data_IF_935950820051
#
_entry.id   IF_935950820051
#
_cell.length_a   1.000
_cell.length_b   1.000
_cell.length_c   1.000
_cell.angle_alpha   90.00
_cell.angle_beta   90.00
_cell.angle_gamma   90.00
#
_symmetry.space_group_name_H-M   'P 1'
#
loop_
_entity.id
_entity.type
_entity.pdbx_description
1 polymer ?
#
# COMPACT_ATOMS: atom_id res chain seq x y z
N UNK A 1 44.13 -15.35 -29.89
CA UNK A 1 43.74 -16.73 -29.34
C UNK A 1 42.82 -16.18 -28.25
N UNK A 2 41.89 -16.07 -28.72
CA UNK A 2 40.68 -15.59 -27.51
C UNK A 2 39.58 -16.86 -26.94
N UNK A 3 39.99 -17.33 -25.75
CA UNK A 3 39.19 -18.64 -25.12
C UNK A 3 37.84 -18.68 -25.32
N UNK A 4 36.70 -18.74 -25.69
CA UNK A 4 35.61 -19.21 -25.55
C UNK A 4 35.36 -19.38 -24.38
N UNK A 5 34.82 -18.67 -23.37
CA UNK A 5 34.34 -19.19 -22.11
C UNK A 5 32.59 -19.91 -22.72
N UNK A 6 32.85 -21.07 -22.59
CA UNK A 6 31.75 -21.83 -22.32
C UNK A 6 30.87 -21.70 -21.69
N UNK A 7 29.41 -20.73 -22.23
CA UNK A 7 28.30 -20.21 -21.28
C UNK A 7 27.74 -22.36 -20.87
N UNK A 8 27.56 -21.89 -19.38
CA UNK A 8 27.12 -23.44 -18.86
C UNK A 8 26.13 -23.25 -19.60
N UNK A 9 25.93 -24.68 -19.93
CA UNK A 9 24.23 -25.27 -20.74
C UNK A 9 23.23 -24.58 -19.78
N UNK A 10 22.30 -23.63 -20.29
CA UNK A 10 20.93 -23.42 -19.27
C UNK A 10 20.39 -24.58 -19.15
N UNK A 11 19.86 -24.95 -17.73
CA UNK A 11 19.40 -26.19 -17.43
C UNK A 11 18.64 -25.59 -17.96
N UNK A 12 17.61 -26.76 -18.99
CA UNK A 12 16.31 -26.91 -19.35
C UNK A 12 15.35 -27.64 -18.44
N UNK A 13 14.96 -26.58 -17.92
CA UNK A 13 13.92 -26.62 -16.78
C UNK A 13 13.17 -27.47 -17.47
N UNK A 14 13.54 -28.95 -16.84
CA UNK A 14 12.14 -30.08 -17.17
C UNK A 14 10.83 -29.97 -17.25
N UNK A 15 10.27 -29.58 -18.01
CA UNK A 15 8.64 -29.26 -17.91
C UNK A 15 8.21 -30.25 -17.26
N UNK A 16 7.11 -29.84 -16.46
CA UNK A 16 6.25 -30.60 -15.22
C UNK A 16 5.28 -31.31 -16.09
N UNK A 17 5.59 -32.77 -16.09
CA UNK A 17 5.18 -33.77 -16.90
C UNK A 17 3.22 -34.09 -16.07
N UNK A 18 2.21 -33.94 -16.24
CA UNK A 18 1.20 -33.80 -15.46
C UNK A 18 0.77 -35.39 -16.18
N UNK A 19 0.36 -36.20 -14.44
CA UNK A 19 0.29 -37.49 -14.05
C UNK A 19 -1.45 -37.98 -14.25
N UNK A 20 -1.48 -37.20 -12.88
CA UNK A 20 -3.23 -37.13 -12.69
C UNK A 20 -3.78 -36.04 -12.01
N UNK A 21 -5.06 -35.97 -12.05
CA UNK A 21 -6.23 -35.36 -11.87
C UNK A 21 -6.85 -35.40 -11.09
N UNK A 22 -6.92 -34.78 -9.59
CA UNK A 22 -7.81 -35.56 -8.91
C UNK A 22 -9.23 -33.88 -8.83
N UNK A 23 -10.10 -34.78 -8.67
CA UNK A 23 -11.01 -33.61 -8.61
C UNK A 23 -11.88 -33.78 -7.13
N UNK A 24 -11.96 -32.57 -6.55
CA UNK A 24 -12.70 -32.74 -4.81
C UNK A 24 -13.62 -32.37 -5.08
N UNK A 25 -14.81 -32.47 -4.19
CA UNK A 25 -15.96 -31.47 -4.11
C UNK A 25 -16.02 -30.97 -2.85
N UNK A 26 -16.65 -30.16 -2.53
CA UNK A 26 -17.07 -28.77 -1.31
C UNK A 26 -16.59 -29.33 -0.25
N UNK A 27 -16.36 -30.55 0.31
CA UNK A 27 -16.12 -31.68 1.49
C UNK A 27 -15.26 -32.18 1.24
N UNK A 28 -14.29 -31.91 0.65
CA UNK A 28 -13.04 -32.24 -0.26
C UNK A 28 -12.69 -33.92 -0.05
N UNK A 29 -13.95 -34.63 -0.47
CA UNK A 29 -13.63 -35.29 -1.01
C UNK A 29 -14.06 -35.99 -2.54
N UNK A 30 -13.18 -37.13 -2.72
CA UNK A 30 -12.78 -37.24 -4.66
C UNK A 30 -14.49 -37.52 -5.21
N UNK A 31 -14.51 -36.42 -5.76
CA UNK A 31 -15.88 -36.45 -6.96
C UNK A 31 -14.87 -37.13 -8.12
N UNK A 32 -14.07 -36.85 -8.85
CA UNK A 32 -13.73 -37.70 -9.81
C UNK A 32 -11.73 -37.89 -10.16
N UNK A 33 -11.30 -38.79 -10.73
CA UNK A 33 -10.16 -38.91 -11.11
C UNK A 33 -10.02 -38.84 -12.54
N UNK A 34 -8.90 -37.77 -13.28
CA UNK A 34 -8.53 -37.88 -14.63
C UNK A 34 -7.45 -38.59 -14.70
N UNK A 35 -7.02 -39.75 -14.97
CA UNK A 35 -5.66 -40.29 -15.26
C UNK A 35 -4.73 -40.02 -16.58
N UNK A 36 -3.90 -39.53 -16.48
CA UNK A 36 -3.30 -38.72 -17.85
C UNK A 36 -2.69 -39.86 -18.11
N UNK A 37 -1.62 -40.55 -17.51
CA UNK A 37 -0.56 -41.28 -17.02
C UNK A 37 -0.89 -42.69 -16.68
N UNK A 38 -1.30 -43.38 -17.07
CA UNK A 38 -1.75 -44.83 -16.34
C UNK A 38 -0.74 -45.58 -15.53
N UNK A 39 0.93 -45.11 -16.02
CA UNK A 39 2.19 -46.23 -15.39
C UNK A 39 2.62 -44.85 -14.54
N UNK A 40 1.67 -44.22 -13.87
CA UNK A 40 2.11 -43.36 -11.90
C UNK A 40 1.95 -43.65 -10.91
N UNK A 41 2.79 -44.71 -10.42
CA UNK A 41 2.78 -45.37 -8.69
C UNK A 41 2.07 -44.94 -7.61
N UNK A 42 2.24 -43.58 -7.84
CA UNK A 42 1.08 -42.89 -6.67
C UNK A 42 -0.39 -42.45 -7.09
N UNK A 43 -1.39 -42.77 -5.82
CA UNK A 43 -2.73 -42.88 -6.30
C UNK A 43 -2.52 -41.85 -4.49
N UNK A 44 -4.25 -41.15 -4.69
CA UNK A 44 -4.47 -40.38 -4.00
C UNK A 44 -4.64 -40.94 -2.35
N UNK A 45 -4.77 -41.59 -1.99
CA UNK A 45 -4.36 -42.69 -0.61
C UNK A 45 -2.70 -42.05 -0.20
N UNK A 46 -2.15 -41.92 -1.29
CA UNK A 46 -0.47 -41.26 -0.47
C UNK A 46 -0.67 -39.56 -0.77
N UNK A 47 -1.67 -39.03 -1.47
CA UNK A 47 -1.27 -37.50 -1.06
C UNK A 47 -2.99 -37.19 0.09
N UNK A 48 -3.17 -38.15 0.50
CA UNK A 48 -3.76 -38.06 2.19
C UNK A 48 -3.26 -38.03 3.44
N UNK A 49 -2.30 -39.19 2.79
CA UNK A 49 -1.09 -39.01 3.81
C UNK A 49 0.18 -37.73 4.48
N UNK A 50 0.06 -37.15 3.27
CA UNK A 50 1.22 -35.55 3.27
C UNK A 50 0.11 -34.70 2.89
N UNK A 51 -1.25 -34.70 3.12
CA UNK A 51 -2.20 -33.37 3.75
C UNK A 51 -1.38 -32.88 4.62
N UNK A 52 -1.24 -31.87 4.99
CA UNK A 52 -1.53 -31.21 6.42
C UNK A 52 -2.82 -31.18 7.09
N UNK A 53 -3.17 -31.27 8.73
CA UNK A 53 -4.60 -31.51 9.19
C UNK A 53 -4.91 -29.86 8.97
N UNK A 54 -4.30 -29.00 8.65
CA UNK A 54 -4.69 -27.44 8.22
C UNK A 54 -5.50 -27.53 6.95
N UNK A 55 -4.75 -28.50 5.85
CA UNK A 55 -5.36 -28.66 4.07
C UNK A 55 -4.18 -27.92 3.51
N UNK A 56 -4.40 -28.04 2.37
CA UNK A 56 -3.69 -27.27 1.75
C UNK A 56 -4.22 -25.99 0.89
N UNK A 57 -3.59 -24.81 0.70
CA UNK A 57 -4.00 -23.57 0.40
C UNK A 57 -4.15 -23.90 -1.60
N UNK A 58 -4.78 -22.57 -2.07
CA UNK A 58 -5.05 -22.34 -3.45
C UNK A 58 -3.52 -22.38 -4.07
N UNK A 59 -3.09 -22.41 -4.88
CA UNK A 59 -1.69 -22.98 -5.65
C UNK A 59 -0.58 -23.39 -4.71
N UNK A 60 -1.35 -23.96 -3.36
CA UNK A 60 0.04 -24.49 -3.13
C UNK A 60 0.53 -25.80 -3.63
N UNK A 61 2.03 -26.20 -3.01
CA UNK A 61 2.27 -27.53 -3.55
C UNK A 61 2.91 -28.06 -2.58
N UNK A 62 2.22 -29.59 -2.41
CA UNK A 62 3.25 -30.46 -1.53
C UNK A 62 3.90 -31.61 -2.47
N UNK A 63 5.01 -32.21 -1.89
CA UNK A 63 6.38 -32.51 -2.34
C UNK A 63 6.21 -33.69 -1.88
N UNK A 64 6.22 -35.00 -3.14
CA UNK A 64 6.05 -36.42 -2.71
C UNK A 64 7.29 -37.21 -3.42
N UNK A 65 8.84 -36.84 -2.97
CA UNK A 65 9.77 -37.41 -3.87
C UNK A 65 10.29 -36.83 -5.38
N UNK A 66 9.84 -37.90 -6.19
CA UNK A 66 9.95 -36.75 -7.66
C UNK A 66 8.65 -36.47 -8.12
N UNK A 67 7.87 -36.69 -7.39
CA UNK A 67 6.15 -35.86 -7.69
C UNK A 67 5.87 -34.61 -6.92
N UNK A 68 4.75 -33.65 -7.46
CA UNK A 68 5.03 -32.48 -6.65
C UNK A 68 2.92 -32.69 -7.12
N UNK A 69 1.90 -32.66 -5.77
CA UNK A 69 0.61 -31.86 -5.97
C UNK A 69 0.65 -30.43 -5.74
N UNK A 70 -0.05 -30.29 -6.48
CA UNK A 70 -0.57 -28.41 -6.80
C UNK A 70 -1.80 -28.51 -6.84
N UNK A 71 -2.43 -28.13 -5.78
CA UNK A 71 -3.96 -27.49 -5.27
C UNK A 71 -4.44 -26.17 -6.56
N UNK A 72 -5.63 -26.50 -6.45
CA UNK A 72 -6.32 -25.16 -7.12
C UNK A 72 -7.66 -25.44 -6.51
N UNK A 73 -8.28 -24.04 -6.12
CA UNK A 73 -9.43 -23.75 -5.12
C UNK A 73 -10.32 -23.20 -6.71
N UNK A 74 -11.06 -23.73 -7.45
CA UNK A 74 -12.09 -23.04 -7.91
C UNK A 74 -13.64 -23.20 -8.06
N UNK A 75 -14.21 -22.49 -7.02
CA UNK A 75 -15.40 -22.16 -6.35
C UNK A 75 -15.78 -22.99 -5.74
N UNK A 76 -16.47 -24.28 -6.25
CA UNK A 76 -17.34 -25.40 -5.28
C UNK A 76 -16.41 -26.83 -5.29
N UNK A 77 -15.26 -26.64 -6.13
CA UNK A 77 -14.29 -27.79 -6.37
C UNK A 77 -13.05 -27.25 -6.28
N UNK A 78 -12.10 -28.47 -5.37
CA UNK A 78 -10.61 -27.93 -5.84
C UNK A 78 -10.01 -29.39 -6.57
N UNK A 79 -9.16 -28.70 -7.56
CA UNK A 79 -8.15 -29.43 -8.84
C UNK A 79 -6.84 -29.74 -7.94
N UNK A 80 -6.17 -30.67 -7.53
CA UNK A 80 -5.16 -31.15 -7.30
C UNK A 80 -4.88 -32.07 -8.37
N UNK A 81 -3.54 -31.15 -8.91
CA UNK A 81 -3.18 -31.37 -10.10
C UNK A 81 -1.10 -32.48 -9.42
N UNK A 82 -1.56 -33.62 -9.98
CA UNK A 82 -0.18 -34.67 -9.70
C UNK A 82 0.74 -34.66 -10.88
N UNK A 83 1.98 -33.89 -10.73
CA UNK A 83 2.76 -33.41 -11.60
C UNK A 83 4.22 -33.66 -11.54
N UNK A 84 4.96 -34.88 -12.06
CA UNK A 84 6.12 -34.67 -11.89
C UNK A 84 7.29 -33.53 -12.37
N UNK A 85 8.02 -33.47 -11.31
CA UNK A 85 8.60 -32.30 -11.08
C UNK A 85 8.43 -30.66 -10.90
N UNK A 86 8.21 -29.59 -10.47
CA UNK A 86 7.67 -28.39 -10.39
C UNK A 86 7.32 -27.96 -11.73
N UNK A 87 5.84 -27.51 -11.42
CA UNK A 87 5.23 -26.48 -12.37
C UNK A 87 5.81 -25.33 -12.07
N UNK A 88 6.13 -24.71 -13.36
CA UNK A 88 6.57 -22.82 -13.60
C UNK A 88 5.75 -22.58 -13.22
N UNK A 89 5.68 -21.07 -12.01
CA UNK A 89 4.77 -20.18 -11.89
C UNK A 89 3.56 -19.95 -13.08
N UNK A 90 4.18 -19.65 -14.35
CA UNK A 90 3.40 -19.62 -15.69
C UNK A 90 2.23 -20.38 -16.43
N UNK A 91 2.97 -21.79 -15.89
CA UNK A 91 1.73 -22.68 -16.20
C UNK A 91 0.35 -22.71 -15.16
N UNK A 92 1.21 -22.70 -13.12
CA UNK A 92 0.02 -22.72 -12.53
C UNK A 92 -0.74 -21.49 -12.76
N UNK A 93 -0.30 -19.92 -13.14
CA UNK A 93 -1.50 -19.14 -13.57
C UNK A 93 -2.15 -19.42 -14.81
N UNK A 94 -1.57 -20.15 -16.14
CA UNK A 94 -2.60 -20.88 -17.19
C UNK A 94 -3.83 -21.79 -16.23
N UNK A 95 -3.11 -22.65 -15.86
CA UNK A 95 -3.77 -24.11 -15.26
C UNK A 95 -5.00 -23.21 -14.05
N UNK A 96 -4.71 -22.28 -13.83
CA UNK A 96 -5.68 -21.43 -12.30
C UNK A 96 -6.50 -21.47 -13.82
N UNK A 97 -6.64 -20.37 -14.33
CA UNK A 97 -7.12 -19.21 -15.45
C UNK A 97 -8.03 -20.78 -16.19
N UNK A 98 -7.63 -21.82 -16.70
CA UNK A 98 -8.12 -22.22 -17.43
C UNK A 98 -9.36 -22.87 -16.43
N UNK A 99 -9.08 -23.79 -14.98
CA UNK A 99 -10.01 -24.26 -14.32
C UNK A 99 -10.64 -22.79 -14.09
N UNK A 100 -10.93 -21.80 -13.65
CA UNK A 100 -11.70 -21.02 -13.12
C UNK A 100 -12.63 -20.23 -14.82
N UNK A 101 -12.02 -20.57 -16.20
CA UNK A 101 -13.03 -20.65 -17.01
C UNK A 101 -13.66 -21.96 -17.46
N UNK A 102 -13.53 -23.04 -16.84
CA UNK A 102 -13.76 -24.18 -17.12
C UNK A 102 -14.87 -24.46 -15.88
N UNK A 103 -14.75 -23.50 -14.78
CA UNK A 103 -16.10 -23.38 -13.64
C UNK A 103 -16.77 -22.55 -14.26
N UNK A 104 -16.88 -21.53 -14.49
CA UNK A 104 -17.58 -20.07 -14.97
C UNK A 104 -18.41 -20.96 -15.56
N UNK A 105 -18.52 -22.38 -17.47
CA UNK A 105 -18.85 -22.86 -17.80
C UNK A 105 -19.72 -24.33 -17.25
N UNK A 106 -19.02 -24.61 -16.56
CA UNK A 106 -20.07 -25.64 -15.22
C UNK A 106 -20.58 -25.22 -14.33
N UNK A 107 -20.63 -24.04 -13.58
CA UNK A 107 -21.53 -22.99 -13.27
C UNK A 107 -23.07 -22.93 -14.23
N UNK A 108 -22.77 -22.64 -15.27
CA UNK A 108 -23.42 -22.26 -16.23
C UNK A 108 -24.56 -23.79 -16.80
N UNK A 109 -23.88 -25.08 -16.90
CA UNK A 109 -24.39 -26.12 -16.53
C UNK A 109 -25.09 -26.52 -15.76
N UNK A 110 -24.45 -26.08 -14.53
CA UNK A 110 -25.66 -26.71 -13.41
C UNK A 110 -26.90 -25.81 -13.26
N UNK A 111 -27.13 -24.78 -14.12
CA UNK A 111 -28.61 -23.87 -14.37
C UNK A 111 -29.24 -24.83 -14.89
N UNK A 112 -28.72 -25.31 -15.97
CA UNK A 112 -29.46 -26.24 -16.62
C UNK A 112 -30.27 -27.46 -15.72
N UNK A 113 -32.10 -27.51 -15.67
CA UNK A 113 -32.03 -28.70 -15.49
C UNK A 113 -31.74 -30.12 -16.16
N UNK A 114 -31.21 -30.77 -15.13
CA UNK A 114 -30.71 -32.05 -16.71
C UNK A 114 -32.25 -33.05 -16.15
N UNK A 115 -32.28 -33.95 -17.33
CA UNK A 115 -33.22 -35.11 -17.81
C UNK A 115 -32.40 -36.08 -16.40
N UNK A 116 -34.14 -36.72 -15.75
CA UNK A 116 -33.90 -37.67 -14.72
C UNK A 116 -32.86 -39.06 -15.55
N UNK A 117 -32.45 -39.23 -14.56
CA UNK A 117 -31.81 -40.98 -14.73
C UNK A 117 -31.46 -41.40 -13.38
N UNK A 118 -32.34 -42.24 -12.85
CA UNK A 118 -31.85 -43.58 -11.71
C UNK A 118 -31.57 -43.03 -10.73
N UNK A 119 -32.48 -43.73 -9.74
CA UNK A 119 -32.33 -43.81 -8.62
C UNK A 119 -31.08 -44.81 -7.94
N UNK A 120 -30.31 -44.10 -6.97
CA UNK A 120 -29.33 -45.08 -5.99
C UNK A 120 -29.22 -43.86 -5.00
N UNK A 121 -29.13 -44.84 -3.12
CA UNK A 121 -29.86 -44.82 -1.90
C UNK A 121 -29.70 -43.05 -1.50
N UNK A 122 -30.64 -43.13 -1.02
CA UNK A 122 -30.55 -41.82 -0.27
C UNK A 122 -29.11 -42.01 1.17
N UNK A 123 -28.43 -40.56 0.73
CA UNK A 123 -28.19 -40.61 2.18
C UNK A 123 -28.64 -39.32 2.84
N UNK A 124 -28.92 -39.22 4.11
CA UNK A 124 -29.60 -39.01 5.78
C UNK A 124 -29.78 -37.22 4.75
N UNK A 125 -30.18 -36.77 4.34
CA UNK A 125 -30.91 -35.08 3.42
C UNK A 125 -30.93 -34.43 5.17
N UNK A 126 -31.85 -34.90 6.26
CA UNK A 126 -32.08 -34.22 7.06
C UNK A 126 -30.54 -33.89 7.96
N UNK A 127 -29.15 -34.73 8.00
CA UNK A 127 -27.93 -33.96 8.33
C UNK A 127 -27.21 -33.19 7.07
N UNK A 128 -27.42 -33.24 6.24
CA UNK A 128 -26.93 -32.23 5.27
C UNK A 128 -27.55 -30.86 5.20
N UNK A 129 -28.71 -30.93 5.92
CA UNK A 129 -29.74 -29.37 6.43
C UNK A 129 -29.28 -29.06 7.30
N UNK A 130 -29.00 -29.60 8.34
CA UNK A 130 -28.22 -29.79 9.46
C UNK A 130 -26.69 -29.15 9.67
N UNK A 131 -26.34 -30.07 8.76
CA UNK A 131 -25.26 -29.27 8.80
C UNK A 131 -24.93 -27.61 8.30
N UNK A 132 -25.92 -27.37 6.75
CA UNK A 132 -25.75 -26.31 6.10
C UNK A 132 -26.34 -24.96 7.32
N UNK A 133 -27.31 -25.43 7.89
CA UNK A 133 -28.12 -24.27 9.00
C UNK A 133 -26.70 -24.47 10.13
N UNK A 134 -26.16 -25.08 10.29
CA UNK A 134 -24.63 -24.84 11.37
C UNK A 134 -23.65 -23.81 10.27
N UNK A 135 -23.63 -23.91 9.26
CA UNK A 135 -22.72 -22.95 8.66
C UNK A 135 -23.35 -21.99 8.57
N UNK A 136 -24.97 -21.65 8.01
CA UNK A 136 -25.41 -20.34 7.90
C UNK A 136 -25.31 -19.61 9.40
N UNK A 137 -25.48 -20.46 10.13
CA UNK A 137 -25.41 -19.51 11.42
C UNK A 137 -23.72 -19.27 12.23
N UNK A 138 -23.03 -20.08 11.78
CA UNK A 138 -21.46 -19.91 11.57
C UNK A 138 -21.19 -18.62 11.09
N UNK A 139 -21.78 -18.52 10.19
CA UNK A 139 -21.62 -16.99 9.00
C UNK A 139 -22.42 -15.77 9.43
N UNK A 140 -23.70 -16.32 9.51
CA UNK A 140 -24.18 -15.08 10.52
C UNK A 140 -23.67 -14.76 12.30
N UNK A 141 -22.88 -15.61 12.86
CA UNK A 141 -22.54 -15.31 14.20
C UNK A 141 -20.78 -14.10 13.49
N UNK A 142 -20.45 -15.07 12.69
CA UNK A 142 -19.28 -14.21 12.09
C UNK A 142 -19.35 -12.66 11.62
N UNK A 143 -20.37 -12.37 10.94
CA UNK A 143 -20.79 -11.48 10.43
C UNK A 143 -21.48 -10.44 11.56
N UNK A 144 -22.23 -10.83 12.56
CA UNK A 144 -22.38 -10.03 13.65
C UNK A 144 -21.44 -9.27 14.39
N UNK A 145 -20.16 -10.40 14.76
CA UNK A 145 -18.80 -10.18 14.90
C UNK A 145 -18.18 -9.11 14.68
N UNK A 146 -18.36 -8.96 13.21
CA UNK A 146 -17.77 -7.89 12.26
C UNK A 146 -18.62 -6.75 12.24
N UNK A 147 -19.99 -6.76 12.22
CA UNK A 147 -21.12 -5.42 12.20
C UNK A 147 -20.43 -5.03 14.04
N UNK A 148 -20.17 -6.01 14.95
CA UNK A 148 -19.61 -5.16 16.50
C UNK A 148 -18.53 -4.82 15.94
N UNK A 149 -17.38 -4.91 15.71
CA UNK A 149 -16.18 -4.27 15.23
C UNK A 149 -16.33 -3.16 14.48
N UNK A 150 -17.07 -3.16 13.17
CA UNK A 150 -17.27 -1.65 12.75
C UNK A 150 -18.05 -0.51 14.04
N UNK A 151 -19.12 -1.16 14.34
CA UNK A 151 -19.83 -0.12 15.68
C UNK A 151 -18.98 -0.16 16.55
N UNK A 152 -17.79 -0.90 16.87
CA UNK A 152 -16.43 -0.09 18.05
C UNK A 152 -15.82 0.78 17.30
N UNK A 153 -15.46 0.56 16.36
CA UNK A 153 -14.48 1.55 15.06
C UNK A 153 -15.36 2.47 15.02
N UNK A 154 -16.59 2.81 14.49
CA UNK A 154 -16.68 3.60 14.42
C UNK A 154 -17.07 5.00 15.77
N UNK A 155 -17.53 4.06 16.84
CA UNK A 155 -17.39 4.94 17.91
C UNK A 155 -15.79 5.24 18.45
N UNK A 156 -14.99 5.05 18.30
CA UNK A 156 -13.52 5.15 18.46
C UNK A 156 -13.19 6.13 17.55
N UNK A 157 -13.93 6.09 16.35
CA UNK A 157 -13.65 7.72 15.16
C UNK A 157 -14.26 8.60 15.47
N UNK A 158 -15.43 8.43 16.03
CA UNK A 158 -16.06 9.46 16.37
C UNK A 158 -15.74 10.35 17.86
N UNK A 159 -14.74 9.09 19.07
CA UNK A 159 -14.42 9.56 20.14
C UNK A 159 -12.98 10.38 19.65
N UNK A 160 -12.16 10.36 18.64
CA UNK A 160 -10.77 10.76 18.23
C UNK A 160 -11.40 12.08 17.42
N UNK A 161 -12.83 12.47 17.30
CA UNK A 161 -13.22 13.35 16.08
C UNK A 161 -13.15 14.42 16.99
N UNK A 162 -13.91 14.13 18.45
CA UNK A 162 -14.41 15.22 19.64
C UNK A 162 -13.22 15.17 20.57
N UNK A 163 -11.99 14.82 20.40
CA UNK A 163 -10.87 14.78 21.05
C UNK A 163 -10.04 15.53 19.85
N UNK A 164 -10.11 16.23 18.83
CA UNK A 164 -9.29 16.92 17.83
C UNK A 164 -10.17 17.85 17.99
N UNK A 165 -11.88 17.97 17.82
CA UNK A 165 -11.98 18.89 18.36
C UNK A 165 -12.58 19.78 19.64
N UNK A 166 -11.81 19.42 20.57
CA UNK A 166 -11.57 19.61 21.89
C UNK A 166 -10.25 20.13 21.99
N UNK A 167 -9.05 19.71 20.96
CA UNK A 167 -8.22 20.44 20.66
C UNK A 167 -7.92 21.66 19.97
N UNK A 168 -8.91 21.61 19.18
CA UNK A 168 -9.02 22.82 18.28
C UNK A 168 -9.85 23.88 18.88
N UNK A 169 -10.89 23.93 19.42
CA UNK A 169 -11.01 24.71 20.79
C UNK A 169 -10.03 25.51 21.99
N UNK A 170 -9.53 24.05 22.17
CA UNK A 170 -8.19 24.70 23.25
C UNK A 170 -7.27 25.54 22.63
N UNK A 171 -7.07 25.47 21.12
CA UNK A 171 -5.84 26.06 20.31
C UNK A 171 -6.59 27.63 19.88
N UNK A 172 -8.34 27.36 20.04
CA UNK A 172 -9.27 28.56 19.66
C UNK A 172 -8.70 29.63 21.35
N UNK A 173 -9.00 28.79 22.64
CA UNK A 173 -9.16 30.05 23.66
C UNK A 173 -7.29 30.44 23.40
N UNK A 174 -6.56 29.68 23.00
CA UNK A 174 -5.03 30.02 23.30
C UNK A 174 -4.82 31.05 23.03
N UNK A 175 -5.51 31.16 21.21
CA UNK A 175 -5.15 32.71 20.40
C UNK A 175 -6.16 33.54 21.05
N UNK A 176 -7.07 33.36 21.49
CA UNK A 176 -7.80 34.22 22.28
C UNK A 176 -7.41 35.26 23.49
N UNK A 177 -6.97 34.26 24.13
CA UNK A 177 -5.80 34.09 25.10
C UNK A 177 -4.73 35.43 24.82
N UNK A 178 -3.89 35.08 23.62
CA UNK A 178 -3.13 35.13 22.95
C UNK A 178 -3.43 36.65 23.38
N UNK A 179 -4.49 37.31 22.07
CA UNK A 179 -4.67 38.66 21.47
C UNK A 179 -5.29 39.49 22.27
N UNK A 180 -6.14 38.77 23.94
CA UNK A 180 -6.18 39.42 25.23
C UNK A 180 -5.10 40.09 25.73
N UNK A 181 -3.84 39.17 25.47
CA UNK A 181 -2.76 39.55 26.03
C UNK A 181 -1.93 41.08 25.03
N UNK A 182 -2.25 40.66 24.07
CA UNK A 182 -1.58 41.88 23.42
C UNK A 182 -2.73 43.28 23.42
N UNK A 183 -3.62 43.20 23.40
CA UNK A 183 -4.39 44.05 23.44
C UNK A 183 -4.75 44.82 24.88
N UNK A 184 -4.15 43.38 26.12
CA UNK A 184 -3.95 44.00 27.80
C UNK A 184 -2.41 45.02 27.73
N UNK A 185 -1.32 44.50 26.57
CA UNK A 185 -0.06 44.83 26.53
C UNK A 185 0.18 46.60 25.85
N UNK A 186 -0.83 46.40 24.99
CA UNK A 186 -0.82 47.94 24.10
C UNK A 186 -1.85 49.08 25.17
N UNK A 187 -2.77 48.73 25.60
CA UNK A 187 -3.35 49.69 26.59
C UNK A 187 -2.16 49.54 27.93
N UNK A 188 -1.66 48.76 28.38
CA UNK A 188 -0.55 49.35 29.34
C UNK A 188 0.67 49.83 28.98
N UNK A 189 0.95 49.86 27.63
CA UNK A 189 2.00 50.90 26.99
C UNK A 189 1.22 52.31 26.76
N UNK A 190 -0.31 52.25 26.56
CA UNK A 190 0.01 53.54 26.31
C UNK A 190 -0.84 53.74 27.47
N UNK A 191 -1.18 53.22 28.76
CA UNK A 191 -1.24 54.37 30.14
C UNK A 191 0.34 53.97 30.69
N UNK A 192 1.23 53.26 30.39
CA UNK A 192 2.13 53.98 30.71
C UNK A 192 3.04 55.38 30.02
N UNK A 193 3.12 55.37 29.02
CA UNK A 193 3.20 56.67 27.68
C UNK A 193 2.51 57.46 28.77
N UNK A 194 1.17 58.17 29.01
CA UNK A 194 0.54 58.87 29.64
C UNK A 194 1.33 59.40 30.85
N UNK A 195 1.18 58.48 31.73
CA UNK A 195 2.14 58.37 32.86
C UNK A 195 3.59 59.01 32.63
N UNK A 196 3.97 58.35 31.91
CA UNK A 196 5.83 58.73 31.46
C UNK A 196 5.50 61.03 31.26
N UNK A 197 4.35 61.24 30.23
CA UNK A 197 4.50 61.87 29.77
C UNK A 197 4.10 63.31 30.60
N UNK A 198 3.25 62.34 31.75
CA UNK A 198 2.85 63.44 33.37
C UNK A 198 3.84 63.33 34.24
N UNK A 199 4.53 62.55 34.18
CA UNK A 199 5.64 62.40 34.58
C UNK A 199 7.20 63.12 34.38
N UNK A 200 7.07 63.47 32.80
CA UNK A 200 8.35 64.37 32.13
C UNK A 200 7.70 65.59 32.45
N UNK A 201 6.21 65.81 32.58
CA UNK A 201 5.62 67.15 32.82
C UNK A 201 5.56 67.73 34.62
N UNK A 202 5.75 66.36 35.36
CA UNK A 202 5.91 66.84 37.03
C UNK A 202 7.87 66.90 37.13
N UNK A 203 8.51 65.95 36.20
CA UNK A 203 10.13 66.29 36.09
C UNK A 203 10.45 67.25 35.65
N UNK A 204 9.59 68.44 34.37
CA UNK A 204 10.36 69.43 34.36
C UNK A 204 9.62 71.00 35.80
N UNK A 205 8.62 70.13 36.49
CA UNK A 205 8.85 71.08 37.67
C UNK A 205 9.66 70.40 38.99
N UNK A 206 9.73 69.12 39.12
CA UNK A 206 10.86 68.99 40.21
C UNK A 206 12.06 68.14 39.85
N UNK A 207 12.49 69.52 40.04
CA UNK A 207 14.35 69.52 41.34
C UNK A 207 15.29 69.05 40.32
N UNK A 208 16.33 69.71 40.21
CA UNK A 208 18.00 69.54 41.11
C UNK A 208 17.76 68.05 42.65
N UNK A 209 19.21 68.20 42.44
CA UNK A 209 19.37 67.38 44.03
C UNK A 209 18.99 66.04 44.45
N UNK A 210 19.91 64.96 43.87
CA UNK A 210 20.41 63.66 44.48
C UNK A 210 21.51 62.98 43.91
N UNK A 211 22.72 63.86 43.62
CA UNK A 211 23.61 63.73 42.78
C UNK A 211 25.17 62.93 43.48
N UNK A 212 24.82 61.49 44.14
CA UNK A 212 26.29 60.89 43.65
C UNK A 212 26.01 59.11 43.88
N UNK A 213 25.13 58.98 45.16
CA UNK A 213 24.76 57.50 45.22
C UNK A 213 23.84 57.11 43.92
N UNK A 214 22.64 57.64 43.80
CA UNK A 214 21.71 57.40 42.31
C UNK A 214 22.73 57.37 41.38
N UNK A 215 23.62 57.64 40.87
CA UNK A 215 24.59 57.98 39.49
C UNK A 215 25.36 56.48 39.00
N UNK A 216 25.47 55.89 40.29
CA UNK A 216 26.17 54.79 40.32
C UNK A 216 25.15 53.47 39.98
N UNK A 217 24.05 53.06 40.66
CA UNK A 217 22.73 52.39 40.46
C UNK A 217 22.10 52.45 39.22
N UNK A 218 22.25 54.03 38.68
CA UNK A 218 21.55 54.06 37.06
C UNK A 218 22.54 54.04 36.32
N UNK A 219 24.04 54.25 36.58
CA UNK A 219 24.77 53.47 35.44
C UNK A 219 24.32 52.23 35.46
N UNK A 220 24.63 51.44 36.60
CA UNK A 220 24.51 49.67 36.34
C UNK A 220 23.23 49.27 35.72
N UNK A 221 22.14 50.14 36.24
CA UNK A 221 20.93 49.42 35.75
C UNK A 221 20.34 49.95 34.08
N UNK A 222 21.18 51.18 33.45
CA UNK A 222 21.39 51.48 31.95
C UNK A 222 22.25 50.41 31.09
N UNK A 223 23.16 50.09 32.14
CA UNK A 223 24.29 49.05 31.05
C UNK A 223 23.42 47.76 31.37
N UNK A 224 22.78 47.24 32.23
CA UNK A 224 21.38 46.09 32.11
C UNK A 224 20.67 45.92 31.31
N UNK A 225 20.29 47.48 31.25
CA UNK A 225 18.96 47.50 29.98
C UNK A 225 19.73 47.42 28.81
N UNK A 226 21.08 47.94 28.45
CA UNK A 226 21.30 48.09 26.91
C UNK A 226 21.96 46.60 26.94
N UNK A 227 22.33 45.61 27.20
CA UNK A 227 22.79 44.28 27.65
C UNK A 227 21.45 43.26 27.12
N UNK A 228 20.23 43.63 27.82
CA UNK A 228 19.46 43.62 27.34
C UNK A 228 18.91 43.30 26.15
N UNK A 229 18.72 44.80 25.67
CA UNK A 229 18.28 45.59 24.53
C UNK A 229 19.43 44.83 23.76
N UNK A 230 20.33 44.77 23.44
CA UNK A 230 21.67 44.08 22.61
C UNK A 230 20.72 42.46 22.96
N UNK A 231 20.66 42.08 23.73
CA UNK A 231 20.09 40.27 23.92
C UNK A 231 18.58 40.16 23.12
N UNK A 232 17.89 41.22 22.82
CA UNK A 232 16.77 41.13 22.56
C UNK A 232 16.52 41.59 20.91
N UNK A 233 17.71 42.52 20.54
CA UNK A 233 17.83 42.40 19.01
C UNK A 233 18.60 41.39 18.38
N UNK A 234 19.66 40.96 19.20
CA UNK A 234 20.17 39.55 18.62
C UNK A 234 19.13 38.26 18.51
N UNK A 235 18.17 38.35 19.18
CA UNK A 235 17.26 36.52 19.80
C UNK A 235 16.29 37.13 18.54
N UNK A 236 16.31 38.81 18.06
CA UNK A 236 15.04 39.13 17.32
C UNK A 236 15.33 38.72 15.82
N UNK A 237 17.02 39.35 15.47
CA UNK A 237 17.50 38.64 14.09
C UNK A 237 17.70 36.94 13.53
N UNK A 238 18.09 36.41 15.33
CA UNK A 238 17.97 34.69 15.17
C UNK A 238 16.43 34.39 14.45
N UNK A 239 15.61 34.87 14.96
CA UNK A 239 14.33 34.53 14.99
C UNK A 239 14.01 34.85 13.60
N UNK A 240 13.86 35.94 12.84
CA UNK A 240 13.69 36.38 11.33
C UNK A 240 14.73 35.92 10.47
N UNK A 241 15.83 35.46 10.58
CA UNK A 241 16.39 34.23 10.17
C UNK A 241 15.70 33.05 10.02
N UNK A 242 15.60 32.27 11.36
CA UNK A 242 14.77 31.31 10.89
C UNK A 242 13.43 31.30 10.09
N UNK A 243 12.81 32.52 10.48
CA UNK A 243 11.61 32.45 9.77
C UNK A 243 11.84 32.06 8.50
N UNK A 244 13.18 33.14 7.79
CA UNK A 244 13.19 33.23 6.34
C UNK A 244 13.18 31.94 5.98
N UNK A 245 14.09 31.07 6.87
CA UNK A 245 14.30 29.67 6.66
C UNK A 245 13.31 28.59 6.17
N UNK A 246 12.75 28.55 7.68
CA UNK A 246 11.33 28.04 7.41
C UNK A 246 10.13 28.62 6.23
N UNK A 247 9.93 29.70 6.13
CA UNK A 247 9.46 29.98 4.68
C UNK A 247 10.15 29.66 3.40
N UNK A 248 11.58 29.67 3.14
CA UNK A 248 12.06 28.89 2.17
C UNK A 248 11.87 27.93 2.10
N UNK A 249 12.04 26.93 2.78
CA UNK A 249 11.76 25.56 3.04
C UNK A 249 9.81 25.35 2.51
N UNK A 250 9.65 25.86 2.91
CA UNK A 250 7.98 26.22 2.38
C UNK A 250 7.88 26.12 1.28
N UNK A 251 7.91 27.01 0.78
CA UNK A 251 8.53 27.18 -0.72
C UNK A 251 8.96 25.89 -1.36
N UNK A 252 10.10 25.89 -1.17
CA UNK A 252 10.54 24.11 -1.94
C UNK A 252 9.19 23.11 -1.51
N UNK A 253 9.13 23.01 -0.47
CA UNK A 253 8.31 21.98 -0.46
C UNK A 253 6.40 22.20 -1.41
N UNK A 254 6.32 23.26 -1.39
CA UNK A 254 4.92 23.53 -2.76
C UNK A 254 5.46 23.52 -3.87
N UNK A 255 6.31 23.85 -4.13
CA UNK A 255 7.05 23.74 -5.80
C UNK A 255 6.99 22.13 -6.04
N UNK A 256 7.77 21.33 -4.63
CA UNK A 256 8.07 19.87 -4.94
C UNK A 256 6.65 19.60 -5.31
N UNK A 257 5.70 19.78 -4.39
CA UNK A 257 4.17 18.95 -4.54
C UNK A 257 3.53 19.43 -5.87
N UNK A 258 3.65 20.79 -6.45
CA UNK A 258 3.29 21.30 -7.74
C UNK A 258 4.07 20.26 -8.65
N UNK A 259 5.11 19.93 -8.59
CA UNK A 259 5.52 18.87 -9.28
C UNK A 259 5.58 17.24 -9.68
N UNK A 260 5.20 17.05 -8.30
CA UNK A 260 4.44 16.00 -7.89
C UNK A 260 3.30 15.89 -9.07
N UNK A 261 2.25 16.87 -8.60
CA UNK A 261 0.90 16.57 -9.33
C UNK A 261 0.72 16.57 -10.43
N UNK A 262 1.94 17.32 -11.11
CA UNK A 262 1.68 17.53 -12.74
C UNK A 262 2.20 16.16 -13.36
N UNK A 263 3.05 15.35 -12.53
CA UNK A 263 3.82 13.95 -12.99
C UNK A 263 2.59 13.36 -12.89
N UNK A 264 1.98 13.20 -12.14
CA UNK A 264 0.78 12.10 -11.84
C UNK A 264 -0.34 12.74 -12.66
N UNK A 265 -0.63 13.35 -12.53
CA UNK A 265 -1.76 14.45 -13.99
C UNK A 265 -1.30 14.03 -15.03
N UNK A 266 -0.13 14.10 -15.63
CA UNK A 266 0.73 13.44 -16.75
C UNK A 266 0.69 11.72 -16.86
N UNK A 267 1.44 11.33 -15.45
CA UNK A 267 1.04 9.81 -15.93
C UNK A 267 -0.72 8.96 -15.80
N UNK A 268 -1.48 10.19 -15.69
CA UNK A 268 -3.31 9.51 -15.58
C UNK A 268 -3.81 9.83 -16.93
N UNK A 269 -3.14 10.80 -17.51
CA UNK A 269 -3.56 11.22 -19.41
C UNK A 269 -2.51 9.87 -19.92
N UNK A 270 -1.60 9.51 -19.83
CA UNK A 270 -0.95 8.59 -20.21
C UNK A 270 -1.90 6.97 -20.29
N UNK A 271 -2.08 6.58 -18.86
CA UNK A 271 -2.91 5.50 -18.62
C UNK A 271 -4.17 5.62 -19.52
N UNK A 272 -4.75 6.33 -19.41
CA UNK A 272 -6.12 6.69 -20.26
C UNK A 272 -5.85 6.62 -21.63
N UNK A 273 -4.56 7.28 -22.23
CA UNK A 273 -4.18 6.96 -23.75
C UNK A 273 -3.99 5.48 -23.41
N UNK A 274 -3.11 4.71 -22.87
CA UNK A 274 -3.06 2.98 -23.04
C UNK A 274 -4.21 2.39 -22.73
N UNK A 275 -5.11 2.70 -22.19
CA UNK A 275 -6.30 1.92 -21.79
C UNK A 275 -7.74 2.32 -23.12
N UNK A 276 -7.39 3.32 -23.89
CA UNK A 276 -7.68 3.80 -25.10
C UNK A 276 -7.45 2.93 -26.39
N UNK A 277 -6.24 3.03 -26.20
CA UNK A 277 -5.36 1.45 -27.22
C UNK A 277 -5.87 0.40 -26.80
N UNK A 278 -5.47 -0.19 -26.07
CA UNK A 278 -6.05 -1.64 -25.36
C UNK A 278 -7.23 -1.78 -26.01
N UNK A 279 -8.30 -1.00 -25.48
CA UNK A 279 -9.46 -1.35 -25.92
C UNK A 279 -9.85 -1.17 -27.40
N UNK A 280 -9.30 -0.14 -28.45
CA UNK A 280 -8.94 -0.28 -29.45
C UNK A 280 -8.80 -1.90 -29.79
N UNK A 281 -7.52 -2.63 -29.75
CA UNK A 281 -7.03 -3.32 -29.80
C UNK A 281 -8.02 -4.89 -29.51
N UNK A 282 -8.36 -4.76 -28.52
CA UNK A 282 -9.94 -5.66 -27.94
C UNK A 282 -10.56 -5.83 -28.96
N UNK A 283 -11.12 -4.58 -29.59
CA UNK A 283 -12.28 -4.90 -30.16
C UNK A 283 -11.57 -4.86 -32.01
N UNK A 284 -10.53 -5.06 -32.15
CA UNK A 284 -10.20 -5.46 -33.31
C UNK A 284 -10.02 -6.99 -33.17
N UNK A 285 -9.83 -7.50 -32.01
CA UNK A 285 -9.47 -9.22 -31.86
C UNK A 285 -11.19 -9.45 -31.90
N UNK A 286 -12.40 -8.96 -31.47
CA UNK A 286 -13.56 -8.87 -31.35
C UNK A 286 -13.96 -9.28 -32.67
N UNK A 287 -13.71 -8.34 -33.30
CA UNK A 287 -13.45 -8.08 -35.30
C UNK A 287 -13.50 -9.07 -35.53
N UNK A 288 -12.20 -9.95 -35.26
CA UNK A 288 -11.19 -10.72 -36.26
C UNK A 288 -11.83 -12.34 -35.78
N UNK A 289 -12.41 -12.68 -34.18
CA UNK A 289 -12.55 -13.70 -34.15
C UNK A 289 -14.21 -13.99 -34.45
N UNK A 290 -15.12 -12.93 -34.36
CA UNK A 290 -16.53 -12.86 -35.19
C UNK A 290 -16.16 -13.18 -37.06
N UNK A 291 -15.33 -12.66 -37.36
CA UNK A 291 -15.04 -12.80 -39.13
C UNK A 291 -14.61 -14.08 -39.08
N UNK A 292 -14.01 -14.79 -38.20
CA UNK A 292 -13.07 -16.23 -38.76
C UNK A 292 -14.51 -17.24 -38.21
N UNK A 293 -15.28 -16.78 -37.03
CA UNK A 293 -16.27 -17.30 -36.77
C UNK A 293 -17.43 -17.67 -37.68
N UNK A 294 -17.34 -16.46 -38.49
CA UNK A 294 -18.61 -16.81 -39.66
C UNK A 294 -17.93 -17.41 -41.22
N UNK A 295 -16.42 -17.31 -40.92
CA UNK A 295 -15.55 -18.00 -42.30
C UNK A 295 -15.62 -19.53 -41.52
N UNK A 296 -15.36 -19.89 -39.97
CA UNK A 296 -16.20 -21.44 -39.90
C UNK A 296 -17.47 -22.11 -40.02
N UNK A 297 -18.08 -21.44 -39.65
CA UNK A 297 -19.60 -21.42 -40.19
C UNK A 297 -19.98 -21.63 -41.92
N UNK A 298 -19.56 -20.81 -42.71
CA UNK A 298 -19.48 -20.74 -44.25
C UNK A 298 -18.76 -21.85 -44.65
N UNK A 299 -17.62 -22.21 -44.34
CA UNK A 299 -16.64 -23.73 -44.95
C UNK A 299 -17.78 -24.85 -44.33
N UNK A 300 -18.28 -24.77 -42.84
CA UNK A 300 -18.94 -25.54 -42.43
C UNK A 300 -20.25 -25.84 -43.42
N UNK A 301 -20.85 -24.84 -43.60
CA UNK A 301 -22.12 -24.94 -44.59
C UNK A 301 -21.86 -25.42 -46.11
N UNK A 302 -20.69 -24.99 -46.26
CA UNK A 302 -20.09 -25.69 -47.95
C UNK A 302 -19.84 -26.98 -47.73
N UNK A 303 -19.04 -27.60 -46.65
CA UNK A 303 -18.80 -28.96 -46.63
C UNK A 303 -20.04 -29.74 -46.12
N UNK A 304 -21.02 -29.32 -45.76
CA UNK A 304 -22.33 -30.06 -45.63
C UNK A 304 -23.53 -29.75 -47.14
N UNK A 305 -23.14 -28.85 -47.94
CA UNK A 305 -23.68 -28.74 -49.41
C UNK A 305 -22.37 -30.11 -50.36
N UNK A 306 -21.76 -29.79 -50.00
CA UNK A 306 -20.55 -30.50 -50.82
C UNK A 306 -20.71 -31.96 -50.21
N UNK A 307 -20.78 -32.31 -49.16
CA UNK A 307 -21.41 -33.85 -48.96
C UNK A 307 -22.46 -34.79 -49.86
N UNK A 308 -23.67 -33.43 -50.40
CA UNK A 308 -24.76 -33.92 -51.18
C UNK A 308 -24.37 -34.25 -52.32
N UNK A 309 -23.11 -34.02 -52.81
CA UNK A 309 -22.80 -34.07 -54.23
C UNK A 309 -22.48 -35.10 -54.63
N UNK A 310 -22.89 -36.04 -55.60
CA UNK A 310 -22.46 -37.21 -56.09
C UNK A 310 -20.89 -37.64 -56.18
N UNK A 311 -19.83 -38.86 -55.89
CA UNK A 311 -18.79 -38.99 -56.05
C UNK A 311 -18.14 -38.96 -57.91
N UNK A 312 -18.30 -38.00 -58.68
CA UNK A 312 -17.21 -38.15 -59.69
C UNK A 312 -15.31 -37.86 -59.34
N UNK A 313 -15.24 -38.51 -60.03
CA UNK A 313 -13.29 -38.62 -60.60
C UNK A 313 -12.81 -37.70 -59.88
N UNK A 314 -11.73 -37.42 -59.20
CA UNK A 314 -10.60 -36.80 -58.97
C UNK A 314 -9.95 -35.59 -60.38
N UNK A 315 -10.88 -35.20 -61.08
CA UNK A 315 -10.24 -34.32 -62.04
C UNK A 315 -9.03 -33.52 -62.12
N UNK A 316 -8.13 -33.41 -62.73
CA UNK A 316 -6.93 -32.40 -62.61
C UNK A 316 -7.32 -31.02 -62.10
N UNK A 317 -8.07 -30.51 -62.31
CA UNK A 317 -8.63 -29.13 -61.43
C UNK A 317 -8.88 -29.64 -60.18
N UNK A 318 -9.08 -30.70 -59.26
CA UNK A 318 -8.58 -30.84 -57.58
C UNK A 318 -7.40 -31.09 -57.38
N UNK A 319 -6.86 -31.86 -58.69
CA UNK A 319 -5.27 -31.80 -58.00
C UNK A 319 -4.79 -30.28 -58.24
N UNK A 320 -5.11 -29.00 -59.13
CA UNK A 320 -4.44 -28.21 -59.23
C UNK A 320 -4.89 -27.48 -58.05
N UNK A 321 -6.33 -27.57 -57.47
CA UNK A 321 -6.73 -26.53 -56.01
C UNK A 321 -6.14 -27.15 -54.57
N UNK A 322 -5.64 -28.77 -54.90
CA UNK A 322 -5.06 -28.88 -53.10
C UNK A 322 -3.41 -28.85 -53.56
N UNK A 323 -2.78 -28.51 -54.29
CA UNK A 323 -1.63 -27.77 -55.09
C UNK A 323 -2.02 -26.33 -54.27
N UNK A 324 -2.86 -25.34 -54.64
CA UNK A 324 -2.91 -24.34 -54.32
C UNK A 324 -3.28 -23.99 -53.08
N UNK A 325 -3.92 -25.27 -52.26
CA UNK A 325 -4.20 -25.17 -51.10
C UNK A 325 -2.82 -25.33 -50.30
N UNK A 326 -1.67 -26.66 -50.48
CA UNK A 326 -0.55 -26.45 -50.00
C UNK A 326 0.50 -25.30 -50.45
N UNK A 327 0.45 -24.68 -51.21
CA UNK A 327 0.88 -23.15 -51.49
C UNK A 327 0.54 -22.42 -50.44
N UNK A 328 -0.81 -21.91 -50.27
CA UNK A 328 -1.41 -21.64 -49.01
C UNK A 328 -0.69 -21.72 -47.95
N UNK A 329 -0.81 -23.24 -47.44
CA UNK A 329 -0.35 -23.61 -46.40
C UNK A 329 0.89 -23.24 -45.73
N UNK A 330 1.79 -23.36 -47.31
CA UNK A 330 2.89 -22.84 -46.75
C UNK A 330 3.43 -21.71 -46.72
N UNK A 331 2.48 -20.51 -47.12
CA UNK A 331 2.80 -19.55 -47.10
C UNK A 331 1.79 -18.87 -45.38
N UNK A 332 1.08 -19.71 -45.06
CA UNK A 332 0.21 -19.36 -43.87
C UNK A 332 1.78 -20.35 -42.63
N UNK A 333 2.46 -21.14 -42.76
CA UNK A 333 3.12 -21.52 -42.88
C UNK A 333 4.34 -20.63 -42.04
N UNK A 334 5.16 -20.19 -43.08
CA UNK A 334 5.92 -19.08 -43.18
C UNK A 334 5.49 -17.79 -42.38
N UNK A 335 4.77 -17.55 -42.41
CA UNK A 335 3.93 -16.42 -41.66
C UNK A 335 3.56 -16.25 -40.10
N UNK A 336 3.18 -17.79 -39.56
CA UNK A 336 2.82 -18.22 -38.29
C UNK A 336 4.19 -18.40 -37.90
N UNK A 337 5.34 -18.78 -38.50
CA UNK A 337 7.07 -18.67 -38.33
C UNK A 337 6.97 -17.65 -37.69
N UNK A 338 7.12 -16.46 -38.67
CA UNK A 338 7.59 -15.29 -38.29
C UNK A 338 6.68 -14.35 -37.00
N UNK A 339 5.60 -14.58 -36.95
CA UNK A 339 5.25 -14.17 -35.84
C UNK A 339 5.52 -15.14 -34.73
N UNK A 340 5.97 -16.46 -34.93
CA UNK A 340 6.04 -16.87 -33.28
C UNK A 340 7.35 -16.05 -32.87
N UNK A 341 8.78 -15.67 -33.68
CA UNK A 341 9.97 -15.36 -34.05
C UNK A 341 9.68 -13.47 -33.28
N UNK A 342 8.14 -12.99 -34.18
CA UNK A 342 8.13 -11.72 -33.06
C UNK A 342 7.42 -11.66 -31.68
N UNK A 343 6.68 -12.80 -31.38
CA UNK A 343 6.43 -12.74 -30.03
C UNK A 343 7.34 -12.86 -29.28
N UNK A 344 8.52 -14.04 -29.61
CA UNK A 344 9.63 -14.76 -28.91
C UNK A 344 9.78 -13.34 -28.69
N UNK A 345 10.61 -12.27 -30.02
CA UNK A 345 11.27 -10.97 -29.50
C UNK A 345 10.89 -10.30 -28.13
N UNK A 346 9.43 -9.91 -28.92
CA UNK A 346 8.44 -9.40 -27.82
C UNK A 346 8.57 -9.70 -25.88
N UNK A 347 8.58 -11.22 -26.10
CA UNK A 347 9.11 -11.20 -24.53
C UNK A 347 9.72 -11.42 -23.98
N UNK A 348 11.46 -11.30 -24.78
CA UNK A 348 12.30 -11.37 -24.47
C UNK A 348 12.46 -9.63 -23.97
N UNK A 349 11.96 -8.82 -24.71
CA UNK A 349 11.93 -7.14 -24.52
C UNK A 349 11.24 -7.39 -23.10
N UNK A 350 10.07 -7.71 -22.80
CA UNK A 350 9.42 -7.83 -21.71
C UNK A 350 10.12 -8.33 -20.27
N UNK A 351 10.70 -9.50 -20.71
CA UNK A 351 11.73 -10.18 -19.76
C UNK A 351 12.83 -9.20 -19.71
N UNK A 352 13.44 -8.49 -20.12
CA UNK A 352 14.14 -7.51 -20.06
C UNK A 352 13.69 -5.93 -19.58
N UNK A 353 12.50 -5.69 -19.42
CA UNK A 353 12.45 -4.81 -18.59
C UNK A 353 11.53 -4.79 -17.17
N UNK A 354 11.12 -6.19 -17.30
CA UNK A 354 10.93 -6.67 -15.89
C UNK A 354 12.15 -6.76 -15.10
N UNK A 355 13.52 -7.34 -15.71
CA UNK A 355 14.75 -6.94 -15.20
C UNK A 355 15.42 -5.86 -14.67
N UNK A 356 14.68 -5.31 -15.29
CA UNK A 356 15.15 -3.19 -15.41
C UNK A 356 14.21 -2.75 -13.84
N UNK A 357 13.28 -3.23 -13.95
CA UNK A 357 11.75 -3.35 -12.59
C UNK A 357 12.04 -4.07 -11.11
N UNK A 358 12.61 -5.04 -11.79
CA UNK A 358 13.68 -5.92 -10.27
C UNK A 358 15.02 -5.12 -9.59
N UNK A 359 15.57 -4.72 -10.60
CA UNK A 359 16.39 -3.93 -9.99
C UNK A 359 16.50 -2.76 -9.84
N UNK A 360 15.25 -1.88 -10.15
CA UNK A 360 15.13 -0.96 -9.42
C UNK A 360 13.89 -0.65 -8.24
N UNK A 361 13.12 -2.00 -7.94
CA UNK A 361 12.76 -2.56 -6.92
C UNK A 361 13.57 -2.83 -5.44
N UNK A 362 14.63 -3.49 -6.01
CA UNK A 362 15.88 -3.89 -5.08
C UNK A 362 16.66 -2.65 -4.74
N UNK A 363 16.80 -1.79 -5.44
CA UNK A 363 17.35 -0.58 -5.38
C UNK A 363 16.62 0.59 -3.86
N UNK A 364 15.48 0.33 -4.77
CA UNK A 364 14.69 0.83 -3.36
C UNK A 364 14.35 0.24 -2.07
N UNK A 365 14.18 -0.37 -2.17
CA UNK A 365 14.41 -1.59 -0.94
C UNK A 365 15.74 -1.20 0.27
N UNK A 366 17.26 -1.56 -0.37
CA UNK A 366 18.11 -0.66 -0.08
C UNK A 366 18.02 0.57 0.37
N UNK A 367 17.36 1.76 -0.40
CA UNK A 367 17.20 3.21 0.18
C UNK A 367 16.41 3.12 1.25
N UNK A 368 15.20 2.44 1.72
CA UNK A 368 14.48 2.71 2.64
C UNK A 368 15.46 1.49 3.63
N UNK A 369 16.27 0.80 3.60
CA UNK A 369 16.96 0.37 4.98
C UNK A 369 18.01 1.19 5.11
N UNK A 370 18.19 1.77 4.25
CA UNK A 370 19.08 2.61 4.74
C UNK A 370 18.09 3.75 5.71
N UNK A 371 17.56 4.61 5.20
CA UNK A 371 16.94 5.54 5.63
C UNK A 371 16.03 4.99 7.12
N UNK A 372 15.36 3.97 6.75
CA UNK A 372 15.18 3.26 8.54
C UNK A 372 16.40 3.23 9.25
N UNK A 373 17.64 2.88 8.71
CA UNK A 373 18.58 2.52 10.06
C UNK A 373 18.93 4.15 10.36
N UNK A 374 19.21 5.06 9.69
CA UNK A 374 19.37 6.29 9.87
C UNK A 374 18.15 7.07 10.98
N UNK A 375 16.67 6.70 10.73
CA UNK A 375 15.79 7.44 11.90
C UNK A 375 15.99 6.41 13.05
N UNK A 376 16.72 5.50 12.94
CA UNK A 376 17.36 4.57 14.32
C UNK A 376 18.06 5.38 14.90
N UNK A 377 19.15 5.72 14.32
CA UNK A 377 20.54 6.17 14.55
C UNK A 377 20.10 8.04 15.17
N UNK A 378 18.99 8.54 14.56
CA UNK A 378 18.56 9.53 15.09
C UNK A 378 17.57 9.13 16.35
N UNK A 379 16.63 8.71 16.61
CA UNK A 379 16.43 8.19 17.89
C UNK A 379 17.27 8.38 18.94
N UNK A 380 18.65 7.16 18.56
CA UNK A 380 19.30 6.42 19.62
C UNK A 380 20.09 8.33 19.35
N UNK A 381 20.39 8.93 19.00
CA UNK A 381 20.82 10.24 19.62
C UNK A 381 20.54 11.46 20.21
N UNK A 382 18.83 11.54 20.33
CA UNK A 382 17.61 11.96 20.73
C UNK A 382 17.82 11.71 22.23
N UNK A 383 17.72 9.99 21.93
CA UNK A 383 17.29 9.07 23.57
C UNK A 383 18.81 9.84 24.23
N UNK A 384 20.07 9.74 23.56
CA UNK A 384 20.87 10.06 24.06
C UNK A 384 21.25 11.80 24.95
N UNK A 385 20.35 12.18 23.89
CA UNK A 385 20.87 13.62 24.15
C UNK A 385 19.98 14.03 25.46
N UNK A 386 18.54 13.30 25.47
CA UNK A 386 17.77 13.62 26.36
C UNK A 386 17.92 13.29 27.74
N UNK A 387 19.06 12.00 27.96
CA UNK A 387 19.43 11.80 29.07
C UNK A 387 20.95 12.83 28.97
N UNK A 388 21.33 13.06 28.30
CA UNK A 388 22.72 14.04 28.87
C UNK A 388 22.11 14.99 28.86
N UNK A 389 20.51 15.51 28.84
CA UNK A 389 20.38 16.93 29.55
C UNK A 389 20.39 16.94 31.13
N UNK A 390 21.30 17.79 31.62
CA UNK A 390 21.26 17.80 33.22
C UNK A 390 20.83 18.13 33.56
N UNK A 391 19.84 17.30 35.03
CA UNK A 391 18.71 17.98 35.96
C UNK A 391 18.77 19.60 36.07
N UNK A 392 17.98 20.34 35.66
CA UNK A 392 17.82 21.88 35.93
C UNK A 392 18.30 21.98 37.14
N UNK A 393 19.17 22.82 37.58
CA UNK A 393 19.23 23.06 39.02
C UNK A 393 18.03 23.07 40.01
N UNK A 394 17.14 22.03 40.70
CA UNK A 394 16.29 22.40 41.37
C UNK A 394 16.37 23.86 42.09
N UNK A 395 15.64 25.49 41.61
CA UNK A 395 15.77 26.39 42.12
C UNK A 395 14.95 26.59 43.72
N UNK A 396 15.62 25.87 44.55
CA UNK A 396 15.87 25.79 46.12
C UNK A 396 15.09 26.86 46.44
N UNK A 397 13.77 27.08 46.84
CA UNK A 397 13.50 28.04 48.00
C UNK A 397 14.33 28.75 48.70
N UNK A 398 14.99 30.20 48.46
CA UNK A 398 15.66 31.05 48.57
C UNK A 398 14.03 32.44 47.96
N UNK A 399 13.94 32.34 47.51
CA UNK A 399 12.24 33.45 47.36
C UNK A 399 11.77 33.47 48.42
N UNK A 400 11.85 32.51 49.06
CA UNK A 400 10.64 32.61 50.53
C UNK A 400 11.39 32.90 51.36
N UNK A 401 12.72 32.48 51.30
CA UNK A 401 13.38 33.24 52.84
C UNK A 401 13.30 34.34 52.22
N UNK A 402 13.89 35.00 51.51
CA UNK A 402 14.31 36.61 51.15
C UNK A 402 13.07 37.30 51.72
N UNK A 403 11.48 36.83 51.37
CA UNK A 403 10.60 37.55 51.10
C UNK A 403 10.11 37.60 53.15
N UNK A 404 10.63 36.45 53.88
CA UNK A 404 10.24 36.56 55.55
C UNK A 404 11.47 37.88 55.82
N UNK A 405 12.31 37.41 55.48
CA UNK A 405 13.33 38.51 55.92
C UNK A 405 13.78 39.62 55.61
N UNK A 406 12.55 40.06 54.37
CA UNK A 406 12.06 41.48 54.80
C UNK A 406 10.97 42.33 55.18
N UNK A 407 10.51 40.79 55.43
CA UNK A 407 8.85 40.95 56.42
C UNK A 407 9.31 41.12 57.96
N UNK A 408 10.42 40.41 58.32
CA UNK A 408 11.01 40.81 59.35
C UNK A 408 11.75 42.04 59.61
N UNK A 409 12.57 42.60 59.05
CA UNK A 409 12.54 43.84 58.85
C UNK A 409 11.78 45.09 58.97
N UNK A 410 10.91 44.88 58.06
CA UNK A 410 9.74 45.81 57.88
C UNK A 410 9.41 46.16 59.50
N UNK A 411 8.88 44.99 59.77
CA UNK A 411 8.47 44.65 61.70
C UNK A 411 9.31 45.04 62.09
N UNK A 412 10.66 45.11 62.63
CA UNK A 412 11.76 45.92 62.91
C UNK A 412 11.32 47.17 63.24
N UNK A 413 11.53 48.06 61.95
CA UNK A 413 11.44 49.17 61.64
C UNK A 413 10.17 50.09 61.87
N UNK A 414 9.00 49.60 61.66
CA UNK A 414 7.71 49.57 62.61
C UNK A 414 7.65 49.89 63.82
N UNK A 415 8.12 48.61 64.48
CA UNK A 415 8.20 48.37 66.16
C UNK A 415 9.19 49.91 66.47
N UNK A 416 10.44 49.74 65.78
CA UNK A 416 11.33 51.36 66.18
C UNK A 416 10.60 52.74 65.88
N UNK A 417 10.00 52.72 64.86
CA UNK A 417 9.06 54.05 64.39
C UNK A 417 8.13 54.34 65.71
N UNK A 418 7.39 53.19 66.08
CA UNK A 418 6.88 53.35 66.95
C UNK A 418 7.04 53.48 68.54
N UNK A 419 8.43 53.27 69.18
CA UNK A 419 9.49 53.32 69.90
C UNK A 419 9.76 54.79 70.44
N UNK A 420 9.77 55.71 68.70
CA UNK A 420 10.41 56.73 68.68
C UNK A 420 9.44 57.96 68.53
N UNK A 421 7.71 57.55 68.81
CA UNK A 421 6.52 58.69 68.91
C UNK A 421 6.35 57.96 70.44
#
# INVERSE_FOLDING_TARGET
MSGILMAAPLKKVARAQLKKIYVLDERGEMAGEYILDSDCPIDYNDFLKVLPDEGIGDRDSLFVGEYVFTAFQSGKFAFVLLSRGQLAPEDVNWTALLLTAADSHLAAATSRPAPARAAEPKPDVDKGLAERDARLQAKEKSLAELDAKLKADAANLSGRQEELDRQKARLAALADYSTQLQDAVSKGASRSAKTLEIAEQLAASSNEDSKKAESKASSDARQAFEQERKALVAAKTDLETRYQEASARIAQLEKEAKESLALLEKERVDATARAAEEDKTRREIESRVADLSQRFTSMAKERLVASHRPPGEVSEEVRKAMEGEKAELARERKFLQRRAIELLDREERVRDREARVEERDREFGRREQDLTSREQDLDRQRTLLAQAKPQAPEVRAEPDEAKKDIERRVKIIQQKALELL
#
